data_IF_460866128959
#
_entry.id   IF_460866128959
#
_cell.length_a   1.000
_cell.length_b   1.000
_cell.length_c   1.000
_cell.angle_alpha   90.00
_cell.angle_beta   90.00
_cell.angle_gamma   90.00
#
_symmetry.space_group_name_H-M   'P 1'
#
loop_
_entity.id
_entity.type
_entity.pdbx_description
1 polymer ?
#
# COMPACT_ATOMS: atom_id res chain seq x y z
N UNK A 1 -1.42 15.04 5.51
CA UNK A 1 -0.47 14.13 5.90
C UNK A 1 0.56 15.44 6.91
N UNK A 2 1.34 16.12 5.71
CA UNK A 2 2.38 17.10 6.15
C UNK A 2 1.79 18.03 7.06
N UNK A 3 1.05 18.04 7.14
CA UNK A 3 0.40 19.30 8.14
C UNK A 3 -0.23 18.75 9.12
N UNK A 4 -0.98 17.63 9.74
CA UNK A 4 -0.92 17.22 11.02
C UNK A 4 0.06 16.70 11.80
N UNK A 5 1.31 16.18 10.82
CA UNK A 5 2.46 15.98 11.10
C UNK A 5 3.34 17.42 11.90
N UNK A 6 2.81 18.67 11.18
CA UNK A 6 3.38 19.69 11.95
C UNK A 6 3.37 20.27 12.74
N UNK A 7 1.45 19.91 13.10
CA UNK A 7 0.80 19.79 14.26
C UNK A 7 1.40 19.20 15.45
N UNK A 8 1.38 17.43 15.13
CA UNK A 8 2.12 16.76 16.70
C UNK A 8 3.57 17.14 16.90
N UNK A 9 4.70 17.99 15.54
CA UNK A 9 5.63 18.54 16.15
C UNK A 9 5.63 19.46 16.72
N UNK A 10 4.59 20.48 17.13
CA UNK A 10 4.29 21.70 17.97
C UNK A 10 3.56 21.47 19.16
N UNK A 11 2.68 19.95 18.98
CA UNK A 11 1.59 20.34 20.76
C UNK A 11 2.48 18.76 21.71
N UNK A 12 3.35 19.12 22.54
CA UNK A 12 3.50 18.64 23.41
C UNK A 12 2.88 17.88 24.75
N UNK A 13 1.91 17.57 23.95
CA UNK A 13 0.55 16.86 24.79
C UNK A 13 0.60 15.64 24.93
N UNK A 14 0.42 15.74 26.29
CA UNK A 14 0.19 13.79 26.24
C UNK A 14 -0.95 13.56 26.00
N UNK A 15 -1.44 12.88 25.35
CA UNK A 15 -3.08 12.38 25.54
C UNK A 15 -3.48 10.75 25.83
N UNK A 16 -4.65 10.06 26.61
CA UNK A 16 -4.73 9.45 27.53
C UNK A 16 -5.68 8.06 26.62
N UNK A 17 -5.23 7.22 27.23
CA UNK A 17 -5.63 5.79 26.70
C UNK A 17 -4.87 4.82 26.84
N UNK A 18 -6.21 3.54 26.52
CA UNK A 18 -5.15 1.74 26.18
C UNK A 18 -3.96 1.72 25.35
N UNK A 19 -3.67 3.29 24.36
CA UNK A 19 -2.97 3.49 23.63
C UNK A 19 -1.22 3.35 24.67
N UNK A 20 -0.33 3.12 24.36
CA UNK A 20 0.91 3.41 25.30
C UNK A 20 1.90 4.56 23.99
N UNK A 21 1.33 5.77 24.37
CA UNK A 21 1.62 7.09 23.51
C UNK A 21 3.03 7.24 24.74
N UNK A 22 4.01 8.10 23.62
CA UNK A 22 5.13 8.71 24.35
C UNK A 22 5.41 9.71 23.15
N UNK A 23 5.36 10.95 24.17
CA UNK A 23 6.27 12.09 23.29
C UNK A 23 7.49 12.67 24.34
N UNK A 24 8.57 12.82 23.51
CA UNK A 24 9.92 13.22 23.95
C UNK A 24 10.85 14.39 22.95
N UNK A 25 10.63 15.77 23.63
CA UNK A 25 11.95 16.81 22.98
C UNK A 25 13.54 15.84 23.87
N UNK A 26 14.23 16.27 22.97
CA UNK A 26 15.85 15.96 23.14
C UNK A 26 16.84 16.41 23.02
N UNK A 27 17.37 17.25 23.73
CA UNK A 27 18.28 18.40 23.22
C UNK A 27 19.54 18.22 23.01
N UNK A 28 19.95 16.58 22.72
CA UNK A 28 21.10 16.68 22.18
C UNK A 28 21.33 15.06 21.73
N UNK A 29 22.56 14.55 20.93
CA UNK A 29 22.85 13.52 20.49
C UNK A 29 22.89 12.10 21.21
N UNK A 30 23.78 12.05 22.35
CA UNK A 30 23.44 10.66 23.50
C UNK A 30 21.56 10.63 23.78
N UNK A 31 21.22 11.60 24.51
CA UNK A 31 19.71 11.76 24.63
C UNK A 31 18.93 11.34 23.48
N UNK A 32 19.31 11.58 22.34
CA UNK A 32 18.49 11.04 21.06
C UNK A 32 18.73 9.33 21.32
N UNK A 33 19.86 9.29 21.47
CA UNK A 33 20.62 8.06 21.04
C UNK A 33 20.12 7.07 22.14
N UNK A 34 20.22 7.69 23.38
CA UNK A 34 19.59 6.41 24.91
C UNK A 34 17.70 6.50 24.27
N UNK A 35 17.54 7.31 24.54
CA UNK A 35 16.14 7.49 23.96
C UNK A 35 15.32 6.87 22.56
N UNK A 36 15.92 6.84 21.55
CA UNK A 36 15.77 5.84 20.46
C UNK A 36 16.59 3.90 20.93
N UNK A 37 17.02 4.12 21.36
CA UNK A 37 17.81 2.91 21.64
C UNK A 37 16.95 1.89 22.16
N UNK A 38 16.13 2.70 23.36
CA UNK A 38 15.04 2.42 24.15
C UNK A 38 13.65 1.76 22.92
N UNK A 39 13.54 2.71 22.41
CA UNK A 39 12.06 2.87 21.98
C UNK A 39 11.98 2.07 20.37
N UNK A 40 12.71 1.84 19.81
CA UNK A 40 13.21 1.10 18.79
C UNK A 40 14.07 0.12 18.68
N UNK A 41 15.53 -0.42 18.69
CA UNK A 41 16.21 -1.34 18.65
C UNK A 41 17.19 -0.58 19.69
N UNK A 42 18.38 -1.41 20.21
CA UNK A 42 19.41 -1.16 20.01
C UNK A 42 20.58 -0.95 19.15
N UNK A 43 20.94 0.25 19.16
CA UNK A 43 21.56 0.35 17.86
C UNK A 43 22.60 1.61 17.73
N UNK A 44 23.67 1.57 16.94
CA UNK A 44 24.65 2.86 17.00
C UNK A 44 24.29 4.15 16.30
N UNK A 45 24.46 5.40 17.12
CA UNK A 45 24.21 6.95 16.69
C UNK A 45 25.29 7.33 16.29
N UNK A 46 25.63 7.87 15.29
CA UNK A 46 26.62 9.17 15.30
C UNK A 46 25.97 10.06 14.30
N UNK A 47 26.72 11.60 14.81
CA UNK A 47 26.64 12.69 13.95
C UNK A 47 27.97 12.79 13.71
N UNK A 48 27.99 13.09 12.02
CA UNK A 48 28.93 13.80 11.70
C UNK A 48 29.11 14.87 10.69
N UNK A 49 30.49 15.37 10.34
CA UNK A 49 30.98 16.31 10.04
C UNK A 49 30.82 17.81 10.88
N UNK A 50 30.93 18.87 9.62
CA UNK A 50 30.67 20.60 10.39
C UNK A 50 29.47 20.72 11.35
N UNK A 51 29.29 21.09 12.50
CA UNK A 51 28.11 21.08 13.27
C UNK A 51 27.65 20.15 13.88
N UNK A 52 28.27 18.91 14.02
CA UNK A 52 28.05 17.66 14.38
C UNK A 52 27.21 17.77 15.79
N UNK A 53 27.64 19.05 16.88
CA UNK A 53 27.15 19.41 17.85
C UNK A 53 25.92 20.39 18.32
N UNK A 54 25.09 20.05 17.01
CA UNK A 54 24.14 20.97 17.36
C UNK A 54 22.91 20.11 16.63
N UNK A 55 22.30 18.83 17.58
CA UNK A 55 21.18 18.05 16.81
C UNK A 55 20.05 18.05 17.64
N UNK A 56 18.67 18.74 17.74
CA UNK A 56 17.67 18.22 18.44
C UNK A 56 16.89 17.03 17.74
N UNK A 57 16.04 16.55 18.73
CA UNK A 57 15.39 15.14 18.10
C UNK A 57 13.97 15.42 19.05
N UNK A 58 13.05 15.51 18.55
CA UNK A 58 11.34 14.82 18.30
C UNK A 58 10.78 13.43 18.08
N UNK A 59 10.65 12.68 19.22
CA UNK A 59 10.14 11.41 18.98
C UNK A 59 8.50 11.15 19.58
N UNK A 60 7.41 10.56 18.54
CA UNK A 60 6.47 10.41 18.92
C UNK A 60 6.24 9.24 18.78
N UNK A 61 5.48 8.36 19.54
CA UNK A 61 4.95 7.02 19.39
C UNK A 61 3.94 6.44 19.46
N UNK A 62 3.17 5.68 18.60
CA UNK A 62 1.94 4.88 18.95
C UNK A 62 2.34 3.23 19.07
N UNK A 63 2.03 2.46 20.29
CA UNK A 63 2.13 1.34 19.97
C UNK A 63 0.72 1.00 19.67
N UNK A 64 0.48 -0.04 19.22
CA UNK A 64 -0.74 -0.53 18.70
C UNK A 64 -0.70 -2.48 18.86
N UNK A 65 0.45 -2.93 20.06
CA UNK A 65 0.44 -4.14 20.33
C UNK A 65 0.85 -4.84 19.42
N UNK A 66 2.52 -4.69 18.90
CA UNK A 66 2.76 -5.79 17.95
C UNK A 66 3.26 -5.00 16.07
N UNK A 67 2.59 -3.87 16.31
CA UNK A 67 3.12 -2.66 15.34
C UNK A 67 3.10 -1.53 15.66
N UNK A 68 4.24 -1.09 15.78
CA UNK A 68 4.67 0.34 16.73
C UNK A 68 4.75 1.45 15.43
N UNK A 69 4.07 2.48 15.15
CA UNK A 69 4.38 3.52 14.52
C UNK A 69 5.30 4.50 15.35
N UNK A 70 6.38 5.33 14.74
CA UNK A 70 6.95 6.04 15.47
C UNK A 70 7.45 7.34 14.16
N UNK A 71 7.25 8.69 15.17
CA UNK A 71 7.09 9.73 14.34
C UNK A 71 9.17 10.94 14.60
N UNK A 72 9.45 10.44 13.88
CA UNK A 72 11.06 10.89 14.38
C UNK A 72 11.30 12.63 13.64
N UNK A 73 11.70 13.60 14.02
CA UNK A 73 12.09 15.04 13.20
C UNK A 73 13.36 15.05 14.18
N UNK A 74 14.65 15.31 13.37
CA UNK A 74 15.58 15.40 13.61
C UNK A 74 15.93 17.60 13.19
N UNK A 75 16.33 17.92 13.56
CA UNK A 75 16.79 19.22 13.66
C UNK A 75 18.20 18.99 13.78
N UNK A 76 18.98 19.61 12.56
CA UNK A 76 20.28 19.55 12.51
C UNK A 76 21.22 19.86 11.29
N UNK A 77 21.78 20.79 11.47
CA UNK A 77 23.07 21.74 10.59
C UNK A 77 24.00 20.28 10.58
N UNK A 78 24.21 19.58 10.85
CA UNK A 78 25.22 17.97 10.46
C UNK A 78 25.10 17.50 9.15
N UNK A 79 26.11 17.46 8.28
CA UNK A 79 26.57 16.74 7.16
C UNK A 79 25.92 15.25 7.30
N UNK A 80 25.80 14.82 8.26
CA UNK A 80 24.94 13.37 8.28
C UNK A 80 24.56 12.87 9.91
N UNK A 81 23.82 11.80 10.24
CA UNK A 81 23.40 11.39 10.98
C UNK A 81 22.57 9.92 10.68
N UNK A 82 23.88 9.23 11.31
CA UNK A 82 23.26 7.72 10.93
C UNK A 82 23.26 6.70 12.60
N UNK A 83 22.31 5.62 11.60
CA UNK A 83 21.70 4.92 12.49
C UNK A 83 22.77 3.61 11.98
N UNK A 84 23.15 2.46 12.87
CA UNK A 84 23.48 0.98 12.26
C UNK A 84 22.89 0.30 13.61
N UNK A 85 22.21 -0.81 13.16
CA UNK A 85 21.42 -1.80 14.03
C UNK A 85 22.04 -3.22 13.72
N UNK A 86 23.20 -3.42 14.50
CA UNK A 86 23.90 -4.66 14.45
C UNK A 86 22.53 -5.57 15.05
N UNK A 87 22.11 -5.23 16.31
CA UNK A 87 21.41 -5.97 17.02
C UNK A 87 19.99 -6.53 16.52
N UNK A 88 19.91 -7.69 15.73
CA UNK A 88 18.59 -7.91 15.18
C UNK A 88 17.24 -7.58 16.08
N UNK A 89 16.74 -7.19 15.42
CA UNK A 89 15.24 -6.97 15.66
C UNK A 89 14.33 -7.99 15.33
N UNK A 90 13.33 -8.75 15.64
CA UNK A 90 12.98 -9.52 15.24
C UNK A 90 11.27 -9.14 14.26
N UNK A 91 11.16 -8.37 13.45
CA UNK A 91 10.60 -8.36 12.54
C UNK A 91 10.65 -7.30 11.52
N UNK A 92 9.55 -6.75 10.67
CA UNK A 92 9.75 -5.85 9.54
C UNK A 92 9.60 -4.48 9.76
N UNK A 93 10.45 -3.45 9.15
CA UNK A 93 10.44 -2.41 9.56
C UNK A 93 10.05 -1.38 8.08
N UNK A 94 9.13 -0.53 8.31
CA UNK A 94 8.54 0.34 7.06
C UNK A 94 8.98 1.73 7.40
N UNK A 95 9.91 2.26 6.83
CA UNK A 95 10.68 3.57 6.83
C UNK A 95 10.44 4.43 5.57
N UNK A 96 9.47 5.68 5.83
CA UNK A 96 8.86 6.92 5.07
C UNK A 96 9.39 8.11 5.65
N UNK A 97 10.06 8.51 4.45
CA UNK A 97 10.90 10.01 4.78
C UNK A 97 9.52 10.93 4.41
N UNK A 98 9.88 11.83 5.33
CA UNK A 98 8.32 13.09 5.41
C UNK A 98 9.26 14.31 4.75
N UNK A 99 10.38 14.76 5.37
CA UNK A 99 11.11 16.06 4.88
C UNK A 99 12.86 15.18 4.66
N UNK A 100 13.55 15.68 3.38
CA UNK A 100 14.78 15.00 3.74
C UNK A 100 14.91 13.35 3.01
N UNK A 101 15.61 13.26 2.95
CA UNK A 101 15.80 12.19 2.15
C UNK A 101 16.83 10.91 3.32
N UNK A 102 16.61 9.56 2.90
CA UNK A 102 16.93 8.77 3.76
C UNK A 102 17.78 7.74 3.05
N UNK A 103 19.46 7.34 2.87
CA UNK A 103 19.75 5.92 2.67
C UNK A 103 19.85 4.98 3.16
N UNK A 104 18.95 3.71 3.00
CA UNK A 104 19.28 2.73 3.97
C UNK A 104 19.94 1.53 3.37
N UNK A 105 21.17 1.30 4.09
CA UNK A 105 21.96 0.51 3.66
C UNK A 105 21.69 -1.32 4.24
N UNK A 106 21.67 -2.06 3.38
CA UNK A 106 21.58 -3.62 3.60
C UNK A 106 22.12 -4.57 2.74
N UNK A 107 22.79 -5.26 3.14
CA UNK A 107 23.33 -6.71 2.59
C UNK A 107 24.47 -5.85 1.69
N UNK A 108 24.77 -5.00 1.71
CA UNK A 108 25.67 -3.88 0.64
C UNK A 108 25.08 -3.68 -0.35
N UNK A 109 23.94 -3.19 -0.48
CA UNK A 109 23.38 -2.39 -1.17
C UNK A 109 22.55 -1.19 -0.34
N UNK A 110 22.49 -0.05 -1.32
CA UNK A 110 22.02 1.05 -0.91
C UNK A 110 20.75 1.74 -1.35
N UNK A 111 19.93 2.44 -0.85
CA UNK A 111 18.43 2.22 -1.10
C UNK A 111 18.17 3.62 -0.82
N UNK A 112 18.31 4.84 -1.45
CA UNK A 112 17.78 5.98 -1.52
C UNK A 112 16.53 6.15 -1.18
N UNK A 113 15.89 7.09 -0.20
CA UNK A 113 14.43 6.85 -0.35
C UNK A 113 14.12 8.49 -0.05
N UNK A 114 13.40 9.08 -0.99
CA UNK A 114 12.90 10.41 -1.05
C UNK A 114 11.67 10.85 -0.05
N UNK A 115 11.24 11.88 -0.13
CA UNK A 115 9.91 12.29 -0.38
C UNK A 115 8.71 11.48 -0.74
N UNK A 116 7.69 11.01 -0.86
CA UNK A 116 6.92 10.54 -1.00
C UNK A 116 7.27 9.08 -1.87
N UNK A 117 8.31 8.09 -1.35
CA UNK A 117 8.79 6.80 -1.23
C UNK A 117 8.75 6.30 0.17
N UNK A 118 8.99 5.21 0.15
CA UNK A 118 9.07 4.44 1.46
C UNK A 118 9.75 3.24 0.98
N UNK A 119 10.56 2.81 2.26
CA UNK A 119 11.15 1.43 2.15
C UNK A 119 10.62 0.40 3.13
N UNK A 120 10.80 -1.09 2.80
CA UNK A 120 10.63 -2.01 3.52
C UNK A 120 12.07 -2.80 3.97
N UNK A 121 12.31 -3.05 5.02
CA UNK A 121 13.60 -3.37 5.55
C UNK A 121 13.23 -4.90 6.67
N UNK A 122 13.96 -5.99 6.10
CA UNK A 122 13.77 -6.63 7.12
C UNK A 122 14.77 -6.54 8.70
N UNK A 123 14.31 -6.09 9.78
CA UNK A 123 15.02 -5.67 10.53
C UNK A 123 15.60 -7.05 11.54
N UNK A 124 15.34 -8.14 10.91
CA UNK A 124 16.20 -8.97 11.04
C UNK A 124 17.68 -9.85 10.80
N UNK A 125 17.93 -8.68 9.67
CA UNK A 125 19.16 -8.50 9.35
C UNK A 125 19.62 -6.83 9.82
N UNK A 126 21.03 -6.88 9.27
CA UNK A 126 21.68 -5.85 10.16
C UNK A 126 21.98 -4.64 9.03
N UNK A 127 21.38 -3.49 9.74
CA UNK A 127 21.21 -2.25 8.60
C UNK A 127 21.46 -1.01 8.96
N UNK A 128 22.04 0.05 8.41
CA UNK A 128 22.38 1.05 8.35
C UNK A 128 21.60 2.33 7.67
N UNK A 129 20.88 2.70 8.31
CA UNK A 129 20.16 4.43 7.75
C UNK A 129 21.08 5.51 8.04
N UNK A 130 21.16 6.35 7.21
CA UNK A 130 22.18 7.70 6.69
C UNK A 130 21.02 8.54 6.49
N UNK A 131 20.77 9.76 6.77
CA UNK A 131 20.24 10.89 6.66
C UNK A 131 20.83 12.30 7.06
N UNK A 132 21.07 13.19 5.76
CA UNK A 132 21.74 14.35 5.93
C UNK A 132 20.78 15.28 6.82
N UNK A 133 21.62 16.33 7.27
CA UNK A 133 21.01 17.29 7.95
C UNK A 133 19.44 17.11 8.63
N UNK A 134 18.92 18.08 8.50
CA UNK A 134 17.39 18.34 8.88
C UNK A 134 16.56 17.06 8.50
N UNK A 135 16.21 16.07 9.04
CA UNK A 135 15.26 14.83 8.57
C UNK A 135 13.83 15.12 9.49
N UNK A 136 13.07 14.48 8.17
CA UNK A 136 11.69 13.92 9.42
C UNK A 136 11.15 13.02 8.57
N UNK A 137 10.55 11.49 9.50
CA UNK A 137 10.50 10.51 9.00
C UNK A 137 9.61 9.62 9.80
N UNK A 138 8.70 8.83 9.32
CA UNK A 138 8.22 7.68 10.12
C UNK A 138 9.11 6.78 9.75
N UNK A 139 8.90 5.97 11.32
CA UNK A 139 9.02 4.19 11.00
C UNK A 139 8.47 3.57 11.64
N UNK A 140 7.91 2.95 11.16
CA UNK A 140 6.97 1.67 11.78
C UNK A 140 7.25 0.23 11.81
N UNK A 141 7.46 -0.32 12.79
CA UNK A 141 7.56 -1.82 13.31
C UNK A 141 6.33 -2.51 13.17
N UNK A 142 6.53 -3.91 12.79
CA UNK A 142 5.90 -5.03 12.20
C UNK A 142 6.65 -6.41 13.10
N UNK A 143 6.30 -6.78 14.40
CA UNK A 143 7.44 -7.33 15.19
C UNK A 143 6.59 -9.43 14.30
N UNK A 144 7.65 -9.95 14.31
CA UNK A 144 7.42 -10.89 13.89
C UNK A 144 6.09 -12.32 14.08
N UNK A 145 6.18 -11.85 15.98
CA UNK A 145 5.19 -12.74 16.49
C UNK A 145 3.72 -11.98 15.98
N UNK A 146 3.52 -11.04 16.10
CA UNK A 146 1.92 -10.26 15.60
C UNK A 146 2.03 -10.88 14.35
N UNK A 147 3.54 -10.71 13.12
CA UNK A 147 3.23 -11.20 11.55
C UNK A 147 2.63 -12.73 11.73
N UNK A 148 3.08 -13.26 12.75
CA UNK A 148 2.85 -14.59 12.33
C UNK A 148 1.58 -15.33 13.25
N UNK A 149 1.30 -14.46 14.02
CA UNK A 149 -0.35 -14.88 14.54
C UNK A 149 -1.37 -14.19 13.41
N UNK A 150 -0.81 -13.20 12.64
CA UNK A 150 -2.06 -12.74 11.12
C UNK A 150 -1.87 -14.14 10.08
N UNK A 151 -0.54 -14.22 9.91
CA UNK A 151 -0.58 -15.19 8.97
C UNK A 151 -1.27 -16.79 9.21
N UNK A 152 -1.11 -16.90 10.72
CA UNK A 152 -2.08 -17.97 11.17
C UNK A 152 -3.36 -17.82 11.33
N UNK A 153 -3.85 -16.51 11.65
CA UNK A 153 -5.22 -16.66 11.31
C UNK A 153 -5.70 -16.32 9.90
N UNK A 154 -5.32 -15.89 8.60
CA UNK A 154 -5.27 -15.79 7.48
C UNK A 154 -5.25 -17.24 6.99
N UNK A 155 -4.55 -18.26 8.03
CA UNK A 155 -4.48 -19.92 7.22
C UNK A 155 -3.34 -19.71 6.90
N UNK A 156 -2.49 -19.33 6.36
CA UNK A 156 -1.33 -18.86 5.66
C UNK A 156 -0.46 -19.82 5.78
N UNK A 157 0.10 -20.90 5.07
CA UNK A 157 1.19 -22.03 4.90
C UNK A 157 2.45 -21.05 5.18
N UNK A 158 2.58 -19.61 5.52
CA UNK A 158 3.86 -19.46 5.60
C UNK A 158 4.59 -18.75 6.58
N UNK A 159 6.14 -18.88 6.61
CA UNK A 159 6.37 -18.33 8.18
C UNK A 159 7.39 -16.70 7.27
N UNK A 160 7.04 -16.10 8.82
CA UNK A 160 7.28 -14.89 8.87
C UNK A 160 8.72 -14.53 8.40
N UNK A 161 9.27 -15.28 8.58
CA UNK A 161 11.13 -14.98 8.18
C UNK A 161 11.00 -15.32 6.51
N UNK A 162 10.14 -15.97 5.90
CA UNK A 162 10.35 -16.52 4.37
C UNK A 162 9.87 -15.16 3.55
N UNK A 163 9.45 -14.25 4.50
CA UNK A 163 9.13 -12.89 3.70
C UNK A 163 10.14 -12.33 3.09
N UNK A 164 9.96 -11.34 1.71
CA UNK A 164 11.17 -10.72 1.08
C UNK A 164 10.44 -9.90 0.83
N UNK A 165 11.22 -8.21 0.24
CA UNK A 165 10.86 -7.27 -0.06
C UNK A 165 11.78 -6.35 -1.24
N UNK A 166 11.08 -5.59 -2.26
CA UNK A 166 12.21 -5.29 -3.00
C UNK A 166 13.50 -4.58 -2.16
N UNK A 167 14.39 -4.97 -3.07
CA UNK A 167 15.46 -4.04 -2.61
C UNK A 167 15.56 -2.10 -3.24
N UNK A 168 14.76 -2.05 -3.13
CA UNK A 168 14.34 -0.69 -3.52
C UNK A 168 13.51 -0.09 -2.87
N UNK A 169 13.21 1.54 -2.99
CA UNK A 169 12.10 2.22 -2.76
C UNK A 169 10.86 1.91 -3.58
N UNK A 170 9.83 1.90 -2.93
CA UNK A 170 8.61 2.10 -3.28
C UNK A 170 7.61 3.18 -3.35
N UNK A 171 6.82 3.55 -4.54
CA UNK A 171 6.64 4.60 -4.51
C UNK A 171 4.89 5.00 -4.18
N UNK A 172 4.50 6.01 -2.90
CA UNK A 172 3.44 6.33 -2.29
C UNK A 172 2.18 5.92 -3.31
N UNK A 173 2.46 6.79 -4.37
CA UNK A 173 1.46 6.93 -5.49
C UNK A 173 1.10 5.76 -6.14
N UNK A 174 1.69 4.61 -6.48
CA UNK A 174 1.82 3.49 -7.19
C UNK A 174 1.94 2.32 -6.11
N UNK A 175 2.35 1.45 -4.76
CA UNK A 175 2.61 1.01 -4.74
C UNK A 175 1.87 0.75 -2.79
N UNK A 176 2.14 2.29 -2.37
CA UNK A 176 1.63 2.57 -0.82
C UNK A 176 0.29 3.45 -1.07
N UNK A 177 -0.59 3.43 -2.20
CA UNK A 177 -1.56 4.46 -1.71
C UNK A 177 -2.22 4.15 -0.27
N UNK A 178 -2.62 3.05 -0.25
CA UNK A 178 -3.08 2.40 1.23
C UNK A 178 -2.64 2.82 2.61
N UNK A 179 -1.00 2.35 2.20
CA UNK A 179 -0.52 2.51 3.38
C UNK A 179 -0.51 4.02 3.67
N UNK A 180 -0.17 5.41 2.63
CA UNK A 180 -0.26 6.55 3.16
C UNK A 180 -1.45 7.06 3.67
N UNK A 181 -2.56 6.53 3.46
CA UNK A 181 -3.90 6.71 4.02
C UNK A 181 -4.21 6.65 4.88
N UNK A 182 -3.95 5.33 5.67
CA UNK A 182 -3.59 4.49 7.18
C UNK A 182 -2.63 5.33 8.06
N UNK A 183 -1.91 5.72 7.17
CA UNK A 183 -0.61 6.72 8.11
C UNK A 183 -1.33 8.05 8.51
N UNK A 184 -1.80 8.66 7.50
CA UNK A 184 -2.26 9.93 7.52
C UNK A 184 -3.64 10.19 8.34
N UNK A 185 -4.73 8.87 8.41
CA UNK A 185 -5.59 8.97 9.53
C UNK A 185 -5.04 8.24 11.08
N UNK A 186 -4.25 7.68 11.34
CA UNK A 186 -3.16 7.49 12.27
C UNK A 186 -2.67 8.46 12.56
N UNK A 187 -1.82 9.71 12.33
CA UNK A 187 -1.35 11.23 12.79
C UNK A 187 -2.39 11.57 12.66
N UNK A 188 -3.46 12.02 11.97
CA UNK A 188 -4.34 12.88 12.30
C UNK A 188 -5.51 12.76 13.20
N UNK A 189 -5.90 11.16 13.84
CA UNK A 189 -6.48 10.97 14.94
C UNK A 189 -5.65 10.88 16.12
N UNK A 190 -4.01 10.96 16.00
CA UNK A 190 -3.15 11.79 16.90
C UNK A 190 -3.14 12.72 17.51
N UNK A 191 -3.49 14.04 16.36
CA UNK A 191 -3.13 15.34 16.31
C UNK A 191 -4.61 15.73 16.71
N UNK A 192 -5.45 15.69 16.96
CA UNK A 192 -6.55 15.58 17.53
C UNK A 192 -7.31 15.02 18.54
N UNK A 193 -6.35 14.04 19.04
CA UNK A 193 -6.59 13.57 20.26
C UNK A 193 -8.07 12.43 20.87
N UNK A 194 -7.95 11.94 19.41
CA UNK A 194 -9.04 10.96 19.28
C UNK A 194 -8.92 9.87 19.62
N UNK A 195 -9.75 9.18 20.93
CA UNK A 195 -10.18 8.24 21.20
C UNK A 195 -10.11 6.64 20.99
N UNK A 196 -10.60 6.52 19.47
CA UNK A 196 -11.14 5.59 18.74
C UNK A 196 -9.31 4.25 18.98
N UNK A 197 -8.65 4.87 18.55
CA UNK A 197 -7.54 4.09 18.26
C UNK A 197 -7.16 3.33 19.76
N UNK A 198 -7.70 3.79 20.96
CA UNK A 198 -8.08 3.13 22.33
C UNK A 198 -8.86 2.32 22.46
N UNK A 199 -9.39 1.93 21.24
CA UNK A 199 -10.84 0.94 21.25
C UNK A 199 -9.86 -0.56 20.52
N UNK A 200 -9.41 -1.85 21.29
CA UNK A 200 -9.12 -2.87 21.24
C UNK A 200 -9.67 -3.44 19.90
N UNK A 201 -11.00 -3.41 19.21
CA UNK A 201 -11.40 -3.50 17.67
C UNK A 201 -11.00 -2.76 16.86
N UNK A 202 -10.66 -1.04 16.61
CA UNK A 202 -10.55 -0.20 15.80
C UNK A 202 -8.93 -0.79 16.04
N UNK A 203 -8.14 -0.71 17.07
CA UNK A 203 -6.76 -0.68 16.91
C UNK A 203 -6.02 -2.31 15.88
N UNK A 204 -6.82 -3.19 16.57
CA UNK A 204 -6.84 -4.35 15.66
C UNK A 204 -7.16 -4.74 14.11
N UNK A 205 -8.53 -3.80 13.52
CA UNK A 205 -8.69 -3.80 12.19
C UNK A 205 -7.93 -2.61 11.73
N UNK A 206 -6.70 -1.96 12.79
CA UNK A 206 -5.60 -0.50 11.72
C UNK A 206 -4.79 -1.87 11.51
N UNK A 207 -4.28 -2.41 12.59
CA UNK A 207 -2.97 -3.47 12.60
C UNK A 207 -2.65 -4.54 11.58
N UNK A 208 -3.92 -4.85 11.42
CA UNK A 208 -4.63 -6.12 10.32
C UNK A 208 -4.47 -5.21 8.70
N UNK A 209 -4.66 -3.99 8.69
CA UNK A 209 -5.01 -3.47 7.29
C UNK A 209 -3.67 -3.27 7.25
N UNK A 210 -2.85 -2.47 8.04
CA UNK A 210 -1.32 -2.05 7.61
C UNK A 210 -0.44 -3.38 7.52
N UNK A 211 -0.47 -4.59 8.49
CA UNK A 211 -0.06 -5.93 7.83
C UNK A 211 -0.48 -6.25 6.56
N UNK A 212 -1.65 -6.39 6.29
CA UNK A 212 -1.97 -6.61 5.23
C UNK A 212 -1.51 -6.15 4.15
N UNK A 213 -1.30 -4.41 3.53
CA UNK A 213 -0.69 -3.74 2.74
C UNK A 213 1.01 -3.97 2.25
N UNK A 214 1.44 -3.81 3.82
CA UNK A 214 2.31 -4.52 4.09
C UNK A 214 3.35 -5.29 3.08
N UNK A 215 2.43 -6.50 3.81
CA UNK A 215 2.93 -7.58 3.60
C UNK A 215 2.12 -8.00 2.11
N UNK A 216 1.47 -7.24 1.50
CA UNK A 216 1.46 -7.27 0.27
C UNK A 216 2.31 -6.96 -0.82
N UNK A 217 3.69 -6.59 -0.19
CA UNK A 217 4.39 -6.15 -1.15
C UNK A 217 5.39 -7.40 -1.41
N UNK A 218 5.70 -8.16 -0.15
CA UNK A 218 6.12 -9.59 -1.14
C UNK A 218 5.31 -10.59 -1.59
N UNK A 219 6.93 -11.18 -2.89
CA UNK A 219 6.36 -11.90 -3.41
C UNK A 219 5.58 -13.55 -3.31
N UNK A 220 6.52 -13.66 -1.85
CA UNK A 220 5.86 -15.05 -1.07
C UNK A 220 4.23 -14.67 -0.58
N UNK A 221 3.46 -14.02 0.22
CA UNK A 221 2.88 -13.57 0.72
C UNK A 221 1.99 -13.45 -0.62
N UNK A 222 1.95 -12.43 -1.39
CA UNK A 222 1.28 -12.70 -2.51
C UNK A 222 0.74 -14.45 -3.34
N UNK A 223 1.78 -14.75 -3.24
CA UNK A 223 1.59 -16.51 -3.91
C UNK A 223 0.62 -17.10 -2.71
N UNK A 224 1.27 -17.29 -1.69
CA UNK A 224 0.64 -18.00 -0.68
C UNK A 224 -1.19 -17.41 -0.18
N UNK A 225 -1.40 -16.25 -0.39
CA UNK A 225 -2.39 -15.43 -0.78
C UNK A 225 -3.03 -16.04 -1.66
N UNK A 226 -2.54 -16.47 -2.81
CA UNK A 226 -3.75 -16.33 -4.28
C UNK A 226 -3.83 -18.22 -4.14
N UNK A 227 -2.94 -18.94 -2.94
CA UNK A 227 -3.16 -20.40 -3.46
C UNK A 227 -4.77 -20.42 -2.48
N UNK A 228 -4.84 -19.86 -1.31
CA UNK A 228 -6.09 -19.88 0.12
C UNK A 228 -6.77 -19.10 -0.43
N UNK A 229 -6.82 -18.04 -1.55
CA UNK A 229 -7.88 -17.30 -2.40
C UNK A 229 -8.87 -18.47 -2.62
N UNK A 230 -10.44 -18.40 -2.31
CA UNK A 230 -11.13 -19.45 -2.77
C UNK A 230 -10.49 -19.46 -3.84
N UNK A 231 -10.64 -20.54 -5.17
CA UNK A 231 -10.55 -20.94 -6.05
C UNK A 231 -12.04 -21.41 -6.24
N UNK A 232 -12.62 -20.37 -7.24
CA UNK A 232 -14.22 -20.18 -6.34
C UNK A 232 -14.81 -21.20 -7.63
N UNK A 233 -14.02 -22.42 -7.48
CA UNK A 233 -14.21 -23.79 -8.28
C UNK A 233 -13.69 -23.40 -9.25
N UNK A 234 -13.50 -22.65 -9.91
CA UNK A 234 -12.79 -22.43 -10.99
C UNK A 234 -11.64 -22.98 -11.55
N UNK A 235 -11.88 -23.63 -12.87
CA UNK A 235 -10.27 -24.14 -13.19
C UNK A 235 -9.72 -23.08 -14.07
N UNK A 236 -8.10 -23.21 -14.09
CA UNK A 236 -7.12 -22.46 -14.86
C UNK A 236 -7.31 -21.61 -15.56
N UNK A 237 -7.92 -22.29 -16.79
CA UNK A 237 -8.98 -21.90 -17.78
C UNK A 237 -9.37 -20.69 -17.73
N UNK A 238 -10.35 -20.61 -16.78
CA UNK A 238 -11.67 -19.74 -16.45
C UNK A 238 -10.96 -18.72 -16.08
N UNK A 239 -10.08 -18.28 -15.41
CA UNK A 239 -9.41 -17.38 -14.65
C UNK A 239 -8.61 -16.68 -15.75
N UNK A 240 -7.71 -17.59 -16.76
CA UNK A 240 -7.00 -16.89 -17.78
C UNK A 240 -7.48 -16.38 -18.75
N UNK A 241 -8.72 -16.90 -19.37
CA UNK A 241 -9.54 -16.11 -19.95
C UNK A 241 -10.41 -14.79 -19.08
N UNK A 242 -10.45 -14.59 -18.19
CA UNK A 242 -11.04 -13.55 -17.38
C UNK A 242 -9.77 -12.65 -17.81
N UNK A 243 -8.91 -12.79 -17.64
CA UNK A 243 -7.35 -11.77 -17.40
C UNK A 243 -6.75 -11.54 -18.65
N UNK A 244 -7.41 -12.39 -19.74
CA UNK A 244 -7.30 -11.62 -21.12
C UNK A 244 -8.07 -10.96 -21.61
N UNK A 245 -9.63 -11.13 -21.31
CA UNK A 245 -10.27 -10.59 -21.91
C UNK A 245 -9.87 -9.09 -21.11
N UNK A 246 -9.79 -9.08 -20.09
CA UNK A 246 -9.65 -7.46 -19.01
C UNK A 246 -8.22 -6.96 -20.22
N UNK A 247 -7.67 -7.66 -19.86
CA UNK A 247 -6.00 -7.25 -20.83
C UNK A 247 -6.25 -6.09 -21.98
N UNK A 248 -7.18 -6.92 -22.85
CA UNK A 248 -8.09 -6.52 -24.27
C UNK A 248 -9.08 -6.59 -24.31
N UNK A 249 -9.88 -5.42 -23.97
CA UNK A 249 -10.98 -4.84 -23.98
C UNK A 249 -11.81 -4.18 -25.21
N UNK A 250 -10.56 -3.30 -25.54
CA UNK A 250 -10.67 -2.52 -26.64
C UNK A 250 -9.80 -3.60 -28.38
N UNK A 251 -9.64 -4.23 -27.76
CA UNK A 251 -9.18 -4.83 -28.88
C UNK A 251 -10.45 -6.00 -29.86
N UNK A 252 -10.19 -6.37 -31.03
CA UNK A 252 -11.32 -6.95 -31.72
C UNK A 252 -11.20 -9.00 -31.43
N UNK A 253 -11.10 -9.11 -29.96
CA UNK A 253 -11.11 -10.62 -29.29
C UNK A 253 -12.32 -11.30 -29.53
N UNK A 254 -12.38 -12.65 -29.88
CA UNK A 254 -13.32 -13.19 -30.17
C UNK A 254 -12.99 -14.48 -29.23
N UNK A 255 -14.41 -15.53 -29.38
CA UNK A 255 -14.08 -16.68 -28.91
C UNK A 255 -12.56 -17.67 -29.29
N UNK A 256 -12.49 -17.49 -29.91
CA UNK A 256 -11.03 -18.60 -30.23
C UNK A 256 -9.97 -17.77 -29.83
N UNK A 257 -9.78 -16.81 -30.21
CA UNK A 257 -8.67 -15.99 -29.47
C UNK A 257 -8.46 -16.29 -27.67
N UNK A 258 -9.94 -16.24 -27.26
CA UNK A 258 -10.41 -15.93 -25.60
C UNK A 258 -9.44 -17.76 -25.20
N UNK A 259 -10.61 -18.68 -26.15
CA UNK A 259 -10.16 -19.90 -25.75
C UNK A 259 -8.54 -20.45 -25.88
N UNK A 260 -7.94 -19.96 -27.03
CA UNK A 260 -6.58 -19.90 -27.37
C UNK A 260 -5.64 -19.61 -26.14
N UNK A 261 -6.23 -18.68 -25.59
CA UNK A 261 -5.03 -17.81 -24.47
C UNK A 261 -5.33 -18.42 -23.38
N UNK A 262 -6.41 -19.20 -23.15
CA UNK A 262 -7.14 -19.99 -21.96
C UNK A 262 -6.35 -21.08 -22.37
N UNK A 263 -5.69 -21.71 -22.53
CA UNK A 263 -5.48 -23.71 -23.07
C UNK A 263 -6.39 -24.42 -23.21
N UNK A 264 -7.97 -23.81 -23.43
CA UNK A 264 -9.13 -24.59 -23.61
C UNK A 264 -9.56 -24.71 -25.16
N UNK A 265 -10.55 -26.01 -24.71
CA UNK A 265 -11.51 -25.86 -26.10
C UNK A 265 -12.56 -24.52 -25.70
N UNK A 266 -13.35 -24.19 -27.44
CA UNK A 266 -14.69 -23.07 -27.35
C UNK A 266 -15.56 -23.78 -25.95
N UNK A 267 -16.14 -25.03 -26.03
CA UNK A 267 -16.61 -25.72 -25.65
C UNK A 267 -16.61 -25.95 -24.36
N UNK A 268 -15.53 -26.09 -24.05
CA UNK A 268 -14.60 -26.56 -22.39
C UNK A 268 -14.61 -24.72 -21.65
N UNK A 269 -14.73 -23.99 -22.79
CA UNK A 269 -14.66 -22.51 -21.93
C UNK A 269 -15.55 -21.72 -21.62
N UNK A 270 -16.84 -22.58 -22.23
CA UNK A 270 -18.51 -22.22 -22.02
C UNK A 270 -19.18 -22.47 -21.42
N UNK A 271 -18.65 -24.20 -21.31
CA UNK A 271 -19.23 -25.05 -19.80
C UNK A 271 -18.47 -24.60 -18.57
N UNK A 272 -17.24 -23.91 -18.27
CA UNK A 272 -16.59 -23.63 -17.48
C UNK A 272 -17.40 -22.33 -16.67
N UNK A 273 -17.39 -21.31 -17.84
CA UNK A 273 -17.75 -20.17 -18.06
C UNK A 273 -19.66 -20.26 -17.19
N UNK A 274 -20.31 -21.07 -17.47
CA UNK A 274 -21.81 -21.34 -17.09
C UNK A 274 -21.63 -22.15 -16.14
N UNK A 275 -20.81 -22.97 -15.60
CA UNK A 275 -20.72 -23.64 -13.83
C UNK A 275 -19.96 -22.78 -12.81
N UNK A 276 -19.14 -21.84 -13.53
CA UNK A 276 -18.35 -21.48 -12.27
C UNK A 276 -18.54 -19.61 -12.00
N UNK A 277 -19.04 -19.58 -13.29
CA UNK A 277 -19.35 -17.78 -13.23
C UNK A 277 -21.28 -17.17 -13.71
N UNK A 278 -22.39 -18.64 -13.53
CA UNK A 278 -22.96 -18.37 -14.09
C UNK A 278 -23.29 -17.55 -15.66
N UNK A 279 -22.32 -17.28 -16.52
CA UNK A 279 -22.21 -16.54 -17.80
C UNK A 279 -21.53 -17.08 -18.49
N UNK A 280 -21.70 -16.48 -19.66
CA UNK A 280 -20.88 -17.17 -20.61
C UNK A 280 -19.38 -15.95 -21.23
N UNK A 281 -18.44 -16.71 -21.74
CA UNK A 281 -17.26 -15.66 -21.88
C UNK A 281 -17.73 -14.48 -22.69
N UNK A 282 -18.51 -14.14 -23.79
CA UNK A 282 -18.87 -13.34 -25.31
C UNK A 282 -19.63 -12.42 -24.05
N UNK A 283 -20.65 -13.34 -22.93
CA UNK A 283 -21.19 -11.64 -22.32
C UNK A 283 -20.51 -11.28 -21.35
N UNK A 284 -19.55 -11.68 -20.38
CA UNK A 284 -18.47 -11.40 -19.70
C UNK A 284 -18.06 -10.06 -20.71
N UNK A 285 -17.34 -10.56 -21.64
CA UNK A 285 -16.47 -9.38 -22.48
C UNK A 285 -17.42 -8.34 -22.75
N UNK A 286 -18.68 -7.90 -23.37
CA UNK A 286 -19.31 -7.71 -23.43
C UNK A 286 -20.12 -6.23 -21.97
N UNK A 287 -20.05 -7.06 -21.19
CA UNK A 287 -20.53 -6.21 -19.78
C UNK A 287 -19.36 -5.39 -19.18
N UNK A 288 -18.02 -5.77 -19.70
CA UNK A 288 -16.87 -5.60 -18.81
C UNK A 288 -16.48 -4.33 -19.97
N UNK A 289 -16.89 -4.24 -21.74
CA UNK A 289 -16.87 -3.40 -22.56
C UNK A 289 -17.68 -2.35 -22.37
N UNK A 290 -18.39 -2.43 -21.71
CA UNK A 290 -20.01 -1.47 -20.93
C UNK A 290 -19.45 -0.75 -19.90
N UNK A 291 -18.90 -1.08 -18.91
CA UNK A 291 -18.01 -0.51 -18.06
C UNK A 291 -17.30 0.31 -18.42
N UNK A 292 -16.20 -0.09 -18.89
CA UNK A 292 -14.78 0.65 -19.63
C UNK A 292 -15.77 1.89 -20.65
N UNK A 293 -16.51 1.92 -20.97
CA UNK A 293 -17.71 2.79 -22.08
C UNK A 293 -18.14 3.82 -20.96
N UNK A 294 -18.64 2.99 -19.92
CA UNK A 294 -19.17 3.76 -18.42
C UNK A 294 -18.01 4.86 -18.07
N UNK A 295 -17.40 4.27 -17.59
CA UNK A 295 -15.64 4.85 -16.88
C UNK A 295 -15.53 5.42 -17.97
N UNK A 296 -15.16 5.59 -19.32
CA UNK A 296 -14.65 6.65 -20.13
C UNK A 296 -15.64 8.04 -20.58
N UNK A 297 -17.19 7.59 -20.31
CA UNK A 297 -17.89 8.50 -20.05
C UNK A 297 -17.64 9.68 -18.95
N UNK A 298 -17.22 8.98 -17.70
CA UNK A 298 -17.12 9.72 -16.66
C UNK A 298 -16.28 10.69 -16.29
N UNK A 299 -14.81 10.64 -17.63
CA UNK A 299 -13.97 11.29 -17.45
C UNK A 299 -13.31 12.01 -18.33
N UNK A 300 -14.74 12.18 -19.28
CA UNK A 300 -14.26 12.79 -20.26
C UNK A 300 -14.19 14.57 -19.95
N UNK A 301 -13.55 15.37 -20.52
CA UNK A 301 -12.91 16.70 -20.39
C UNK A 301 -13.74 17.45 -21.92
N UNK A 302 -14.44 18.81 -21.62
CA UNK A 302 -14.83 19.95 -22.75
C UNK A 302 -14.02 19.28 -23.99
N UNK A 303 -14.50 19.05 -25.15
CA UNK A 303 -14.33 18.92 -26.39
C UNK A 303 -13.95 17.44 -26.77
N UNK A 304 -13.70 15.98 -25.68
CA UNK A 304 -13.66 15.22 -26.14
C UNK A 304 -14.38 14.72 -26.73
N UNK A 305 -14.39 13.09 -27.26
CA UNK A 305 -14.81 12.06 -28.27
C UNK A 305 -16.13 11.73 -27.88
N UNK A 306 -17.33 11.86 -28.87
CA UNK A 306 -18.53 11.61 -28.59
C UNK A 306 -18.36 10.24 -28.15
N UNK A 307 -19.85 10.37 -27.56
CA UNK A 307 -20.45 8.54 -27.50
C UNK A 307 -20.53 7.39 -28.30
N UNK A 308 -20.41 8.01 -29.70
CA UNK A 308 -19.81 6.77 -31.19
C UNK A 308 -18.82 6.20 -30.96
N UNK A 309 -17.62 6.97 -30.72
CA UNK A 309 -16.48 6.78 -30.92
C UNK A 309 -16.34 5.63 -30.03
N UNK A 310 -16.15 6.30 -28.32
CA UNK A 310 -16.16 5.54 -27.53
C UNK A 310 -16.70 4.04 -27.33
N UNK A 311 -18.15 4.15 -27.81
CA UNK A 311 -18.61 2.73 -28.52
C UNK A 311 -17.86 1.85 -29.36
N UNK A 312 -17.62 2.55 -30.06
CA UNK A 312 -16.54 2.12 -31.16
C UNK A 312 -15.54 1.32 -31.11
N UNK A 313 -14.78 2.11 -30.00
CA UNK A 313 -13.37 1.63 -29.14
C UNK A 313 -12.91 0.71 -28.62
N UNK A 314 -14.16 0.44 -27.73
CA UNK A 314 -14.61 -0.77 -27.13
C UNK A 314 -15.53 -1.75 -28.11
N UNK A 315 -15.53 -2.03 -29.31
CA UNK A 315 -15.41 -2.86 -30.21
C UNK A 315 -17.34 -3.15 -30.34
N UNK A 316 -17.92 -1.71 -30.07
CA UNK A 316 -19.97 -1.83 -30.52
C UNK A 316 -19.74 -0.82 -31.89
N UNK A 317 -20.30 -2.04 -32.39
CA UNK A 317 -20.57 -1.48 -33.90
C UNK A 317 -22.16 -1.04 -34.48
N UNK A 318 -23.14 -1.75 -33.94
CA UNK A 318 -24.31 -1.20 -33.63
C UNK A 318 -24.88 -0.60 -32.67
N UNK A 319 -24.80 0.92 -32.89
CA UNK A 319 -25.06 1.65 -31.81
C UNK A 319 -26.51 1.72 -31.58
N UNK A 320 -27.28 0.98 -32.05
CA UNK A 320 -28.44 1.04 -31.45
C UNK A 320 -28.99 0.25 -30.07
N UNK A 321 -27.98 -1.17 -31.11
CA UNK A 321 -28.02 -2.49 -29.61
C UNK A 321 -27.05 -1.78 -28.21
N UNK A 322 -26.05 -1.47 -28.99
CA UNK A 322 -25.29 -0.79 -27.52
C UNK A 322 -25.77 -0.08 -26.71
N UNK A 323 -26.78 0.83 -27.45
CA UNK A 323 -27.44 1.86 -26.38
C UNK A 323 -28.24 1.33 -25.27
N UNK A 324 -29.17 0.09 -25.80
CA UNK A 324 -30.08 -0.98 -25.00
C UNK A 324 -29.28 -1.62 -24.37
N UNK A 325 -28.31 -2.44 -24.44
CA UNK A 325 -27.30 -3.73 -24.05
C UNK A 325 -26.62 -2.28 -22.74
N UNK A 326 -26.61 -0.98 -22.70
CA UNK A 326 -26.01 -0.36 -21.99
C UNK A 326 -27.57 0.43 -20.47
N UNK A 327 -28.33 0.97 -21.48
CA UNK A 327 -29.49 0.68 -20.44
C UNK A 327 -30.26 0.08 -19.64
N UNK A 328 -30.29 -1.42 -19.86
CA UNK A 328 -30.28 -2.79 -19.70
C UNK A 328 -29.15 -2.49 -18.57
N UNK A 329 -28.42 -2.78 -18.59
CA UNK A 329 -27.19 -2.87 -17.14
C UNK A 329 -26.97 -1.59 -16.40
N UNK A 330 -27.39 -0.35 -16.65
CA UNK A 330 -26.89 0.96 -15.50
C UNK A 330 -28.40 1.42 -15.51
N UNK A 331 -29.12 0.94 -16.29
CA UNK A 331 -30.51 1.89 -16.18
C UNK A 331 -30.61 3.87 -16.74
N UNK A 332 -29.09 3.92 -17.13
CA UNK A 332 -28.96 5.16 -18.15
C UNK A 332 -28.98 4.88 -19.08
N UNK A 333 -29.14 6.01 -20.03
CA UNK A 333 -28.09 6.07 -21.60
C UNK A 333 -26.97 6.84 -21.45
N UNK A 334 -26.13 6.19 -22.63
CA UNK A 334 -24.96 7.05 -23.11
C UNK A 334 -24.82 8.33 -22.88
N UNK A 335 -25.37 8.67 -23.46
CA UNK A 335 -26.16 10.49 -23.89
C UNK A 335 -26.44 10.90 -22.53
N UNK A 336 -27.31 10.53 -21.85
CA UNK A 336 -27.07 11.08 -19.87
C UNK A 336 -26.44 10.95 -19.36
N UNK A 337 -25.54 10.02 -19.01
CA UNK A 337 -24.51 9.97 -18.20
C UNK A 337 -23.20 10.74 -18.96
N UNK A 338 -23.30 11.06 -20.48
CA UNK A 338 -22.11 12.07 -20.98
C UNK A 338 -22.96 13.35 -20.38
N UNK A 339 -24.23 13.28 -20.33
CA UNK A 339 -24.89 15.34 -20.47
C UNK A 339 -24.65 15.86 -19.00
N UNK A 340 -24.87 14.44 -17.64
CA UNK A 340 -24.67 14.42 -16.50
C UNK A 340 -23.00 14.61 -16.05
N UNK A 341 -22.25 14.77 -16.97
CA UNK A 341 -20.48 14.80 -16.56
C UNK A 341 -20.74 16.01 -16.63
N UNK A 342 -21.43 17.07 -17.09
CA UNK A 342 -21.33 18.63 -17.17
C UNK A 342 -22.23 19.16 -15.68
#
# INVERSE_FOLDING_TARGET
MLECLRELSQSGSALHGSLREKSRHLDDASGIHVHLSRMLAPHDFAVTGTNSGTVEGWHHSIDLDGVVLHYIDYRSSAESISVLVEKLQDGIMVKVPLRGRTTVIQSGREYPVGPNEFVVINASSPYRAVMPGDNRHLAMTLSHAWIGNYLGRQKLALRQQSLSFSHSAYCIDREGLMLAGVLTTLVGCLAQGDTALGSHGVATHVKELITSVVLGLSPEYRRASRDLAPRDGAPPYVHQAEFYIRDHLAEPIGIKEIARHAGASRRTLYAGFRKYRGTTPLALLKSMRLQAVMAALQQLSDGDRGVTRLAMTYGFYHLGRFSKDFKDMFGVLPSEVRRSAY
#
